data_IF_888500016020
#
_entry.id   IF_888500016020
#
_cell.length_a   1.000
_cell.length_b   1.000
_cell.length_c   1.000
_cell.angle_alpha   90.00
_cell.angle_beta   90.00
_cell.angle_gamma   90.00
#
_symmetry.space_group_name_H-M   'P 1'
#
loop_
_entity.id
_entity.type
_entity.pdbx_description
1 polymer ?
#
# COMPACT_ATOMS: atom_id res chain seq x y z
N UNK A 1 50.07 -30.39 3.75
CA UNK A 1 49.64 -28.72 3.58
C UNK A 1 48.12 -28.49 2.78
N UNK A 2 47.51 -29.01 3.58
CA UNK A 2 45.83 -28.01 3.26
C UNK A 2 45.79 -26.62 3.23
N UNK A 3 45.58 -26.63 1.64
CA UNK A 3 45.21 -25.27 1.42
C UNK A 3 43.56 -24.78 2.13
N UNK A 4 44.08 -24.47 3.44
CA UNK A 4 42.47 -23.60 3.93
C UNK A 4 42.29 -22.56 3.86
N UNK A 5 41.37 -22.91 2.65
CA UNK A 5 40.51 -21.88 1.63
C UNK A 5 39.85 -21.04 3.05
N UNK A 6 39.91 -19.49 3.09
CA UNK A 6 39.39 -18.96 3.51
C UNK A 6 38.51 -18.69 2.68
N UNK A 7 37.26 -19.32 3.14
CA UNK A 7 35.92 -18.99 2.45
C UNK A 7 35.61 -17.57 3.17
N UNK A 8 35.10 -16.66 1.74
CA UNK A 8 34.47 -14.98 2.60
C UNK A 8 33.49 -15.57 3.71
N UNK A 9 33.26 -14.70 4.97
CA UNK A 9 32.36 -15.22 5.92
C UNK A 9 30.94 -15.09 5.37
N UNK A 10 30.42 -15.03 3.77
CA UNK A 10 29.58 -14.44 3.47
C UNK A 10 28.28 -14.86 3.91
N UNK A 11 28.49 -16.44 4.28
CA UNK A 11 27.71 -16.98 4.96
C UNK A 11 27.67 -18.77 4.96
N UNK A 12 27.44 -19.64 6.00
CA UNK A 12 28.05 -20.84 5.55
C UNK A 12 26.74 -21.70 5.87
N UNK A 13 25.66 -21.11 4.88
CA UNK A 13 24.99 -22.09 4.33
C UNK A 13 24.04 -21.33 3.08
N UNK A 14 22.85 -21.54 2.10
CA UNK A 14 22.65 -21.35 0.96
C UNK A 14 21.15 -20.16 1.58
N UNK A 15 20.44 -21.04 2.54
CA UNK A 15 19.73 -20.29 3.26
C UNK A 15 19.68 -18.58 3.79
N UNK A 16 21.00 -18.63 4.50
CA UNK A 16 21.77 -17.65 4.84
C UNK A 16 22.19 -16.45 3.84
N UNK A 17 22.57 -16.66 2.65
CA UNK A 17 22.47 -16.27 1.48
C UNK A 17 21.74 -15.83 0.94
N UNK A 18 20.57 -16.63 0.66
CA UNK A 18 19.15 -16.07 0.65
C UNK A 18 18.55 -14.64 1.05
N UNK A 19 18.93 -15.07 2.27
CA UNK A 19 18.24 -13.62 3.21
C UNK A 19 19.11 -12.33 3.35
N UNK A 20 20.08 -13.08 3.28
CA UNK A 20 21.16 -11.02 2.78
C UNK A 20 20.77 -11.04 1.68
N UNK A 21 20.52 -12.02 0.33
CA UNK A 21 19.83 -11.40 -1.13
C UNK A 21 19.16 -10.95 -0.29
N UNK A 22 18.09 -10.99 0.30
CA UNK A 22 16.61 -10.50 0.82
C UNK A 22 16.84 -8.95 1.30
N UNK A 23 17.63 -8.70 1.88
CA UNK A 23 17.77 -7.39 2.97
C UNK A 23 18.27 -6.70 1.93
N UNK A 24 19.38 -7.06 0.95
CA UNK A 24 19.96 -6.17 0.16
C UNK A 24 19.27 -6.01 -1.25
N UNK A 25 17.57 -6.44 -1.37
CA UNK A 25 16.28 -7.06 -2.56
C UNK A 25 15.41 -5.89 -2.31
N UNK A 26 15.49 -5.54 -0.36
CA UNK A 26 14.68 -4.39 0.33
C UNK A 26 15.44 -3.05 0.00
N UNK A 27 16.71 -2.88 0.16
CA UNK A 27 17.51 -2.07 0.48
C UNK A 27 17.33 -1.25 -1.58
N UNK A 28 17.25 -2.25 -2.55
CA UNK A 28 17.30 -1.67 -3.66
C UNK A 28 15.84 -1.72 -4.17
N UNK A 29 14.48 -2.00 -4.01
CA UNK A 29 13.60 -1.92 -4.45
C UNK A 29 12.95 -0.95 -4.01
N UNK A 30 13.25 -0.33 -2.38
CA UNK A 30 12.72 0.66 -2.05
C UNK A 30 13.41 2.23 -2.28
N UNK A 31 14.74 2.46 -2.89
CA UNK A 31 14.37 3.63 -3.70
C UNK A 31 14.03 3.54 -5.04
N UNK A 32 13.85 2.54 -5.74
CA UNK A 32 12.92 2.35 -7.41
C UNK A 32 11.70 2.73 -7.35
N UNK A 33 10.60 2.21 -6.28
CA UNK A 33 9.64 2.47 -5.97
C UNK A 33 9.17 3.70 -5.23
N UNK A 34 9.62 4.23 -4.63
CA UNK A 34 10.02 5.80 -4.37
C UNK A 34 10.33 6.63 -5.62
N UNK A 35 11.04 6.13 -6.52
CA UNK A 35 11.34 6.95 -7.81
C UNK A 35 9.85 7.06 -9.21
N UNK A 36 9.61 5.75 -9.16
CA UNK A 36 8.28 5.69 -9.60
C UNK A 36 7.12 6.22 -8.85
N UNK A 37 7.22 6.39 -7.79
CA UNK A 37 6.25 7.43 -6.85
C UNK A 37 6.66 9.15 -6.41
N UNK A 38 7.94 9.46 -6.76
CA UNK A 38 8.69 10.28 -6.44
C UNK A 38 7.84 11.81 -6.19
N UNK A 39 6.66 12.19 -6.44
CA UNK A 39 5.31 13.13 -6.49
C UNK A 39 5.30 12.86 -4.90
N UNK A 40 4.71 11.80 -4.68
CA UNK A 40 4.45 11.64 -2.94
C UNK A 40 5.32 11.86 -2.30
N UNK A 41 6.85 11.87 -2.32
CA UNK A 41 7.84 12.00 -1.50
C UNK A 41 8.06 13.33 -1.22
N UNK A 42 7.84 14.22 -2.40
CA UNK A 42 8.40 15.92 -2.51
C UNK A 42 7.03 16.96 -2.22
N UNK A 43 7.65 17.68 -1.88
CA UNK A 43 6.19 18.53 -1.28
C UNK A 43 5.44 18.64 -2.77
N UNK A 44 3.59 18.71 -2.14
CA UNK A 44 2.92 18.64 -3.25
C UNK A 44 2.00 19.68 -3.69
N UNK A 45 2.11 20.10 -4.59
CA UNK A 45 1.13 21.38 -4.94
C UNK A 45 -0.25 21.04 -5.58
N UNK A 46 0.37 20.06 -6.36
CA UNK A 46 -1.23 19.66 -7.13
C UNK A 46 -2.32 18.76 -6.56
N UNK A 47 -1.51 17.67 -5.86
CA UNK A 47 -2.71 17.04 -4.81
C UNK A 47 -2.32 17.03 -3.54
N UNK A 48 -3.46 17.08 -2.17
CA UNK A 48 -2.77 17.78 -0.75
C UNK A 48 -2.22 16.32 -0.28
N UNK A 49 -1.01 17.07 0.18
CA UNK A 49 -0.16 16.21 1.18
C UNK A 49 -1.30 16.39 2.71
N UNK A 50 -1.91 15.29 3.16
CA UNK A 50 -2.46 15.42 4.73
C UNK A 50 -1.41 14.43 5.67
N UNK A 51 -1.06 15.32 6.51
CA UNK A 51 -0.28 14.58 7.74
C UNK A 51 -1.22 13.75 8.45
N UNK A 52 -0.61 12.74 9.10
CA UNK A 52 -1.77 12.02 10.34
C UNK A 52 -1.82 12.77 11.46
N UNK A 53 -0.94 14.24 11.99
CA UNK A 53 -1.34 14.70 13.09
C UNK A 53 -1.40 16.38 12.76
N UNK A 54 -2.33 16.82 12.81
CA UNK A 54 -2.24 18.47 12.70
C UNK A 54 -1.35 19.33 13.15
N UNK A 55 -0.32 19.27 14.13
CA UNK A 55 0.68 19.71 14.41
C UNK A 55 1.59 19.64 13.66
N UNK A 56 1.71 18.55 12.36
CA UNK A 56 2.21 18.89 11.58
C UNK A 56 1.83 19.54 9.90
N UNK A 57 0.98 20.03 10.16
CA UNK A 57 0.48 20.96 9.11
C UNK A 57 1.28 22.08 8.76
N UNK A 58 2.30 22.74 9.42
CA UNK A 58 3.27 23.96 9.32
C UNK A 58 4.26 23.67 9.03
N UNK A 59 4.81 22.69 8.84
CA UNK A 59 6.04 22.24 8.66
C UNK A 59 6.37 22.34 7.12
N UNK A 60 7.55 22.66 6.58
CA UNK A 60 7.88 23.34 5.38
C UNK A 60 7.95 22.01 4.37
N UNK A 61 8.10 22.01 3.20
CA UNK A 61 7.97 21.48 1.98
C UNK A 61 9.90 20.85 2.08
N UNK A 62 10.95 21.49 2.32
CA UNK A 62 12.41 21.45 2.70
C UNK A 62 12.45 20.68 3.21
N UNK A 63 11.52 19.66 4.37
CA UNK A 63 11.44 18.58 5.32
C UNK A 63 11.61 17.70 4.77
N UNK A 64 10.49 17.50 3.58
CA UNK A 64 9.93 16.57 2.53
C UNK A 64 11.12 15.82 1.52
N UNK A 65 11.95 16.91 1.30
CA UNK A 65 13.32 16.80 0.66
C UNK A 65 14.13 15.80 0.58
N UNK A 66 14.86 16.70 2.47
CA UNK A 66 15.23 16.54 3.22
C UNK A 66 15.87 15.24 3.79
N UNK A 67 13.95 15.03 3.97
CA UNK A 67 14.02 13.34 4.62
C UNK A 67 13.80 12.39 3.10
N UNK A 68 13.52 12.31 2.09
CA UNK A 68 13.77 11.36 0.65
C UNK A 68 15.23 11.35 0.70
N UNK A 69 15.87 12.48 0.38
CA UNK A 69 18.09 12.36 0.54
C UNK A 69 17.63 11.39 1.65
N UNK A 70 17.39 11.59 2.86
CA UNK A 70 17.78 11.11 3.82
C UNK A 70 17.35 9.27 3.52
N UNK A 71 16.57 8.78 2.94
CA UNK A 71 15.90 7.40 3.26
C UNK A 71 16.29 6.84 1.95
N UNK A 72 17.02 7.53 0.97
CA UNK A 72 17.76 7.33 -0.69
C UNK A 72 19.03 6.93 0.13
N UNK A 73 19.56 7.34 0.89
CA UNK A 73 21.12 7.78 0.80
C UNK A 73 21.32 6.75 2.18
N UNK A 74 20.00 6.43 3.37
CA UNK A 74 20.34 5.23 3.99
C UNK A 74 20.27 3.52 3.29
N UNK A 75 19.04 3.51 2.61
CA UNK A 75 18.60 2.78 1.89
C UNK A 75 20.10 2.17 0.67
N UNK A 76 20.55 3.45 -0.40
CA UNK A 76 22.14 2.78 -1.14
C UNK A 76 23.00 2.59 0.00
N UNK A 77 23.40 3.14 1.54
CA UNK A 77 24.61 2.34 2.32
C UNK A 77 24.35 0.96 2.27
N UNK A 78 23.12 0.70 2.83
CA UNK A 78 22.34 -0.71 3.09
C UNK A 78 23.00 -1.42 1.90
N UNK A 79 22.17 -1.28 0.61
CA UNK A 79 22.57 -2.10 -0.52
C UNK A 79 24.09 -2.13 -0.42
N UNK A 80 25.04 -1.12 -0.85
CA UNK A 80 26.51 -1.01 -0.87
C UNK A 80 26.83 -1.87 0.16
N UNK A 81 26.82 -1.70 2.02
CA UNK A 81 27.74 -1.55 2.49
C UNK A 81 27.31 -3.60 2.87
N UNK A 82 25.71 -4.01 2.29
CA UNK A 82 25.51 -5.63 2.83
C UNK A 82 25.48 -5.94 4.51
N UNK A 83 24.50 -6.84 4.74
CA UNK A 83 23.88 -6.88 5.76
C UNK A 83 25.17 -7.46 7.16
N UNK A 84 26.45 -7.38 6.77
CA UNK A 84 27.06 -7.62 7.63
C UNK A 84 28.00 -6.63 8.14
N UNK A 85 27.96 -5.59 7.40
CA UNK A 85 28.38 -4.22 7.97
C UNK A 85 28.35 -3.84 9.27
N UNK A 86 29.44 -3.73 10.71
CA UNK A 86 28.91 -3.39 11.44
C UNK A 86 28.14 -2.61 12.21
N UNK A 87 27.71 -1.70 11.08
CA UNK A 87 26.80 -0.41 11.24
C UNK A 87 25.29 -0.90 10.68
N UNK A 88 24.89 -2.10 10.27
CA UNK A 88 23.85 -2.48 8.97
C UNK A 88 22.58 -2.34 10.15
N UNK A 89 22.60 -2.59 11.52
CA UNK A 89 21.55 -2.80 12.14
C UNK A 89 21.18 -1.10 12.41
N UNK A 90 22.04 -0.05 13.14
CA UNK A 90 21.58 0.94 13.21
C UNK A 90 21.62 1.57 11.95
N UNK A 91 21.72 1.64 10.87
CA UNK A 91 21.47 2.25 9.65
C UNK A 91 19.40 1.78 9.23
N UNK A 92 19.62 0.46 9.30
CA UNK A 92 18.55 -0.40 9.37
C UNK A 92 17.14 0.69 10.10
N UNK A 93 17.64 0.47 11.45
CA UNK A 93 16.47 1.51 12.16
C UNK A 93 16.38 2.54 12.08
N UNK A 94 17.78 3.75 11.58
CA UNK A 94 17.12 4.35 11.30
C UNK A 94 16.40 4.62 9.89
N UNK A 95 16.43 4.12 9.19
CA UNK A 95 15.88 4.11 8.07
C UNK A 95 14.01 3.59 8.46
N UNK A 96 13.87 2.85 9.39
CA UNK A 96 12.58 2.66 9.75
C UNK A 96 12.16 3.95 10.46
N UNK A 97 13.02 4.71 11.41
CA UNK A 97 12.60 5.74 11.84
C UNK A 97 12.17 6.80 11.00
N UNK A 98 13.27 7.35 10.00
CA UNK A 98 12.62 7.90 8.94
C UNK A 98 11.70 7.67 8.09
N UNK A 99 11.29 6.85 7.65
CA UNK A 99 10.08 6.13 6.87
C UNK A 99 9.23 6.77 7.44
N UNK A 100 8.78 6.17 9.14
CA UNK A 100 7.60 6.63 10.08
C UNK A 100 7.84 8.05 10.42
N UNK A 101 8.96 9.14 10.19
CA UNK A 101 8.36 10.25 9.90
C UNK A 101 7.65 10.18 9.02
N UNK A 102 8.03 9.65 7.94
CA UNK A 102 7.52 10.58 6.55
C UNK A 102 6.08 10.20 6.42
N UNK A 103 5.56 9.25 7.02
CA UNK A 103 4.03 9.01 6.87
C UNK A 103 3.36 9.54 7.83
N UNK A 104 4.09 10.48 8.77
CA UNK A 104 3.59 10.88 9.96
C UNK A 104 3.18 12.39 9.31
N UNK A 105 4.17 13.20 8.14
CA UNK A 105 3.78 13.70 6.94
C UNK A 105 3.22 13.95 6.11
N UNK A 106 2.50 12.86 5.92
CA UNK A 106 1.87 12.58 4.57
C UNK A 106 1.11 11.24 4.61
N UNK A 107 0.07 11.37 5.07
CA UNK A 107 -0.63 10.03 4.84
C UNK A 107 -0.58 8.82 3.75
N UNK A 108 -0.62 9.64 2.59
CA UNK A 108 -0.42 9.30 1.36
C UNK A 108 0.62 8.38 1.11
N UNK A 109 1.91 8.73 1.94
CA UNK A 109 3.12 7.94 2.15
C UNK A 109 2.82 6.58 2.88
N UNK A 110 1.78 5.93 3.74
CA UNK A 110 1.80 4.82 4.00
C UNK A 110 1.17 3.68 2.78
N UNK A 111 2.21 4.02 1.61
CA UNK A 111 1.75 2.91 0.46
C UNK A 111 2.49 1.35 1.19
N UNK A 112 1.36 0.57 1.16
CA UNK A 112 1.51 -1.09 1.67
C UNK A 112 3.14 -1.38 1.53
N UNK A 113 3.85 -1.34 0.50
CA UNK A 113 5.28 -1.90 0.11
C UNK A 113 6.20 -0.76 1.27
N UNK A 114 6.01 0.45 1.32
CA UNK A 114 6.75 1.33 2.26
C UNK A 114 6.19 0.97 3.76
N UNK A 115 4.99 0.91 3.76
CA UNK A 115 5.15 0.58 5.19
C UNK A 115 5.63 -1.02 5.46
N UNK A 116 5.33 -2.40 4.72
CA UNK A 116 6.54 -3.42 4.36
C UNK A 116 7.68 -3.21 4.85
N UNK A 117 8.20 -2.57 4.48
CA UNK A 117 9.45 -2.07 4.11
C UNK A 117 10.27 -1.46 5.68
N UNK A 118 9.17 -0.85 6.18
CA UNK A 118 9.41 0.16 7.18
C UNK A 118 9.92 -1.11 8.79
N UNK A 119 8.51 -2.03 8.53
CA UNK A 119 8.33 -3.34 9.58
C UNK A 119 9.71 -4.12 9.12
N UNK A 120 10.27 -4.54 7.95
CA UNK A 120 11.05 -5.27 7.63
C UNK A 120 12.55 -4.29 8.18
N UNK A 121 12.54 -2.97 8.29
CA UNK A 121 14.00 -2.68 8.28
C UNK A 121 13.81 -2.63 10.36
N UNK A 122 13.06 -2.92 10.86
CA UNK A 122 12.84 -2.67 12.36
C UNK A 122 13.25 -4.19 12.43
N UNK A 123 12.90 -5.26 11.77
CA UNK A 123 13.32 -6.88 11.97
C UNK A 123 14.95 -6.83 12.00
N UNK A 124 15.48 -5.92 10.69
CA UNK A 124 17.05 -6.40 10.33
C UNK A 124 17.45 -5.37 11.61
N UNK A 125 17.14 -4.20 12.02
CA UNK A 125 17.88 -3.39 12.81
C UNK A 125 17.57 -4.39 14.27
N UNK A 126 16.60 -5.03 15.00
CA UNK A 126 16.62 -5.30 16.02
C UNK A 126 16.70 -6.80 16.43
N UNK A 127 16.61 -7.48 15.66
CA UNK A 127 16.49 -8.99 15.65
C UNK A 127 18.31 -9.56 15.00
N UNK A 128 18.42 -10.67 15.81
CA UNK A 128 19.60 -11.52 14.71
C UNK A 128 19.24 -11.97 13.45
N UNK A 129 19.57 -12.49 12.55
CA UNK A 129 18.97 -12.83 11.25
C UNK A 129 18.30 -14.22 11.02
N UNK A 130 18.31 -14.89 12.05
CA UNK A 130 17.33 -16.29 12.25
C UNK A 130 15.78 -15.74 12.95
N UNK A 131 16.09 -14.79 13.58
CA UNK A 131 14.60 -14.10 14.13
C UNK A 131 14.31 -13.34 13.18
N UNK A 132 14.79 -12.44 12.65
CA UNK A 132 14.42 -11.38 11.38
C UNK A 132 14.26 -11.88 10.24
N UNK A 133 14.08 -13.29 9.44
CA UNK A 133 14.00 -14.34 8.77
C UNK A 133 12.49 -14.69 8.81
N UNK A 134 12.45 -15.01 10.14
CA UNK A 134 10.48 -15.77 10.58
C UNK A 134 9.87 -14.89 10.87
N UNK A 135 10.53 -13.82 11.52
CA UNK A 135 9.54 -12.44 11.57
C UNK A 135 9.15 -12.04 10.05
N UNK A 136 10.12 -11.45 8.76
CA UNK A 136 9.46 -11.10 7.67
C UNK A 136 8.55 -12.27 7.17
N UNK A 137 8.76 -13.87 7.33
CA UNK A 137 7.79 -14.82 6.61
C UNK A 137 6.80 -14.30 7.83
N UNK A 138 6.54 -14.43 8.38
CA UNK A 138 4.94 -13.78 9.24
C UNK A 138 4.07 -13.43 8.80
N UNK A 139 5.06 -11.54 8.85
CA UNK A 139 4.70 -11.08 7.50
C UNK A 139 4.41 -11.14 6.19
N UNK A 140 5.30 -11.54 5.87
CA UNK A 140 4.76 -12.07 4.25
C UNK A 140 3.34 -13.21 3.96
N UNK A 141 3.85 -13.54 5.00
CA UNK A 141 2.22 -14.52 5.34
C UNK A 141 1.11 -13.90 5.49
N UNK A 142 1.16 -12.92 6.24
CA UNK A 142 -0.10 -12.36 6.80
C UNK A 142 -0.90 -11.31 5.77
N UNK A 143 0.58 -11.00 4.82
CA UNK A 143 -0.43 -10.11 3.49
C UNK A 143 -0.84 -10.91 2.64
N UNK A 144 -0.70 -12.15 2.16
CA UNK A 144 -1.39 -13.39 1.83
C UNK A 144 -2.46 -13.60 2.26
N UNK A 145 -2.55 -13.67 3.39
CA UNK A 145 -3.45 -14.26 4.28
C UNK A 145 -4.69 -13.34 4.36
N UNK A 146 -4.59 -11.62 4.33
CA UNK A 146 -5.39 -11.16 4.80
C UNK A 146 -6.05 -10.05 3.22
N UNK A 147 -4.71 -10.45 2.27
CA UNK A 147 -5.17 -9.76 1.17
C UNK A 147 -6.59 -11.10 0.74
N UNK A 148 -6.31 -11.85 0.75
CA UNK A 148 -7.00 -12.92 0.19
C UNK A 148 -8.54 -12.51 1.12
N UNK A 149 -8.29 -12.59 2.33
CA UNK A 149 -9.74 -12.17 3.28
C UNK A 149 -10.54 -11.21 2.98
N UNK A 150 -9.46 -10.34 2.36
CA UNK A 150 -10.67 -8.65 2.25
C UNK A 150 -11.02 -9.00 1.07
N UNK A 151 -10.91 -10.07 0.05
CA UNK A 151 -11.01 -10.03 -1.44
C UNK A 151 -12.59 -10.99 -1.07
N UNK A 152 -12.52 -11.46 0.25
CA UNK A 152 -13.84 -12.81 -0.36
C UNK A 152 -15.36 -11.62 0.32
N UNK A 153 -15.87 -10.73 -0.50
CA UNK A 153 -17.15 -10.19 -0.42
C UNK A 153 -17.48 -9.78 -1.75
N UNK A 154 -18.96 -9.71 -1.35
CA UNK A 154 -19.62 -9.01 -3.42
C UNK A 154 -18.90 -8.13 -3.86
N UNK A 155 -18.44 -6.62 -3.13
CA UNK A 155 -18.01 -5.68 -3.92
C UNK A 155 -17.19 -6.24 -4.71
N UNK A 156 -15.70 -6.58 -4.47
CA UNK A 156 -14.61 -7.54 -5.12
C UNK A 156 -15.29 -8.12 -6.09
N UNK A 157 -16.39 -8.55 -6.30
CA UNK A 157 -17.02 -9.87 -7.03
C UNK A 157 -17.81 -8.70 -8.31
N UNK A 158 -18.36 -7.63 -7.89
CA UNK A 158 -18.80 -6.18 -8.70
C UNK A 158 -17.85 -5.57 -9.35
N UNK A 159 -16.96 -4.88 -8.32
CA UNK A 159 -15.95 -4.42 -8.57
C UNK A 159 -14.64 -5.32 -9.68
N UNK A 160 -13.52 -5.00 -8.75
CA UNK A 160 -12.34 -5.23 -9.44
C UNK A 160 -11.88 -6.36 -9.88
N UNK A 161 -12.52 -7.42 -9.51
CA UNK A 161 -13.12 -8.70 -9.24
C UNK A 161 -13.43 -9.01 -11.01
N UNK A 162 -14.55 -8.25 -11.35
CA UNK A 162 -15.40 -8.33 -12.67
C UNK A 162 -14.08 -8.15 -13.97
N UNK A 163 -13.65 -6.59 -13.55
CA UNK A 163 -12.29 -6.15 -14.04
C UNK A 163 -11.18 -7.43 -14.38
N UNK A 164 -10.44 -7.80 -13.29
CA UNK A 164 -10.07 -9.02 -13.61
C UNK A 164 -10.33 -10.13 -14.53
N UNK A 165 -11.39 -10.67 -14.48
CA UNK A 165 -12.18 -11.30 -15.23
C UNK A 165 -11.90 -11.14 -16.79
N UNK A 166 -12.60 -9.98 -16.77
CA UNK A 166 -12.90 -9.39 -18.41
C UNK A 166 -11.46 -9.18 -18.75
N UNK A 167 -10.44 -8.63 -18.24
CA UNK A 167 -9.35 -8.44 -18.88
C UNK A 167 -8.96 -9.46 -18.99
N UNK A 168 -9.01 -10.78 -18.76
CA UNK A 168 -8.28 -12.35 -18.72
C UNK A 168 -9.27 -12.69 -20.16
N UNK A 169 -10.30 -12.72 -20.22
CA UNK A 169 -11.03 -12.74 -21.41
C UNK A 169 -10.76 -11.84 -23.00
N UNK A 170 -10.44 -11.01 -22.70
CA UNK A 170 -9.61 -10.19 -23.77
C UNK A 170 -8.48 -10.93 -24.19
N UNK A 171 -7.53 -11.51 -23.11
CA UNK A 171 -6.17 -12.15 -23.45
C UNK A 171 -6.41 -13.57 -24.51
N UNK A 172 -7.72 -14.07 -24.56
CA UNK A 172 -8.35 -15.00 -25.18
C UNK A 172 -9.29 -15.05 -26.26
N UNK A 173 -9.73 -13.22 -26.47
CA UNK A 173 -10.20 -12.62 -27.78
C UNK A 173 -11.72 -12.55 -27.16
N UNK A 174 -11.84 -12.97 -25.89
CA UNK A 174 -13.31 -12.86 -25.29
C UNK A 174 -13.38 -11.12 -24.81
N UNK A 175 -13.68 -10.39 -26.02
CA UNK A 175 -14.13 -8.77 -25.80
C UNK A 175 -15.58 -8.48 -25.13
N UNK A 176 -15.96 -8.83 -23.75
CA UNK A 176 -16.47 -8.79 -22.56
C UNK A 176 -16.53 -7.64 -21.73
N UNK A 177 -17.49 -6.83 -21.90
CA UNK A 177 -17.33 -5.86 -20.63
C UNK A 177 -17.99 -6.26 -19.25
N UNK A 178 -17.00 -5.50 -18.05
CA UNK A 178 -17.80 -5.92 -16.88
C UNK A 178 -18.86 -6.26 -16.84
N UNK A 179 -19.56 -5.04 -17.00
CA UNK A 179 -21.34 -5.40 -16.94
C UNK A 179 -21.84 -6.33 -17.31
N UNK A 180 -20.99 -7.32 -18.30
CA UNK A 180 -21.92 -7.94 -19.44
C UNK A 180 -21.46 -9.45 -18.36
N UNK A 181 -20.71 -9.71 -17.96
CA UNK A 181 -20.65 -10.45 -17.15
C UNK A 181 -21.59 -11.64 -16.22
N UNK A 182 -22.85 -10.53 -15.83
CA UNK A 182 -23.80 -10.75 -15.42
C UNK A 182 -23.65 -12.21 -14.00
N UNK A 183 -24.51 -13.55 -14.23
CA UNK A 183 -23.61 -14.35 -12.78
C UNK A 183 -22.15 -15.29 -13.17
N UNK A 184 -21.46 -14.75 -14.04
CA UNK A 184 -20.17 -14.74 -14.34
C UNK A 184 -19.18 -14.74 -13.54
N UNK A 185 -19.38 -13.35 -13.26
CA UNK A 185 -18.76 -12.43 -11.97
C UNK A 185 -18.16 -13.19 -10.67
N UNK A 186 -18.67 -14.10 -10.44
CA UNK A 186 -18.44 -14.70 -9.24
C UNK A 186 -17.96 -15.74 -9.28
N UNK A 187 -16.90 -16.08 -10.44
CA UNK A 187 -16.16 -16.92 -10.84
C UNK A 187 -14.48 -16.14 -10.10
N UNK A 188 -14.95 -14.62 -10.42
CA UNK A 188 -13.97 -13.61 -9.93
C UNK A 188 -13.42 -14.27 -8.18
N UNK A 189 -14.16 -14.99 -7.01
CA UNK A 189 -13.71 -15.43 -5.86
C UNK A 189 -12.40 -16.26 -6.26
N UNK A 190 -12.71 -16.98 -7.64
CA UNK A 190 -11.23 -17.93 -7.31
C UNK A 190 -9.87 -17.01 -7.64
N UNK A 191 -9.76 -15.92 -7.84
CA UNK A 191 -8.66 -15.15 -7.50
C UNK A 191 -8.09 -14.82 -5.88
N UNK A 192 -9.33 -14.53 -4.98
CA UNK A 192 -8.38 -14.99 -3.50
C UNK A 192 -8.73 -16.09 -2.91
N UNK A 193 -8.97 -17.51 -3.66
CA UNK A 193 -9.01 -18.41 -3.51
C UNK A 193 -7.96 -19.21 -3.48
N UNK A 194 -7.23 -18.83 -4.88
CA UNK A 194 -5.80 -19.05 -5.20
C UNK A 194 -4.45 -18.58 -4.54
N UNK A 195 -4.78 -17.17 -3.73
CA UNK A 195 -4.25 -16.19 -3.15
C UNK A 195 -4.38 -17.14 -1.16
N UNK A 196 -5.02 -17.54 -1.24
CA UNK A 196 -5.47 -18.11 -0.18
C UNK A 196 -4.93 -19.69 0.11
N UNK A 197 -4.97 -20.01 -0.97
CA UNK A 197 -4.11 -21.52 -1.15
C UNK A 197 -2.49 -21.35 -1.31
N UNK A 198 -2.06 -20.10 -2.08
CA UNK A 198 -0.60 -19.95 -1.75
C UNK A 198 -0.09 -19.69 -0.42
N UNK A 199 -1.42 -18.90 0.49
CA UNK A 199 -1.14 -19.22 1.98
C UNK A 199 -1.04 -20.38 2.98
N UNK A 200 -1.51 -20.85 2.47
CA UNK A 200 -1.97 -22.36 3.08
C UNK A 200 -1.13 -23.73 2.78
N UNK A 201 -0.40 -23.60 1.64
CA UNK A 201 0.45 -24.35 1.33
C UNK A 201 2.22 -23.87 1.72
N UNK A 202 2.74 -22.14 2.03
CA UNK A 202 3.87 -21.65 2.23
C UNK A 202 3.80 -21.85 3.61
N UNK A 203 2.52 -21.79 4.41
CA UNK A 203 2.54 -22.27 5.94
C UNK A 203 3.10 -23.68 6.27
N UNK A 204 2.58 -24.58 5.39
CA UNK A 204 3.13 -25.98 5.74
C UNK A 204 4.67 -26.45 5.00
N UNK A 205 5.82 -27.02 5.75
CA UNK A 205 6.87 -26.81 5.48
C UNK A 205 6.94 -27.56 4.13
N UNK A 206 5.83 -29.30 4.43
CA UNK A 206 5.78 -29.98 3.48
C UNK A 206 5.81 -29.61 2.19
N UNK A 207 4.37 -28.56 2.15
CA UNK A 207 4.24 -28.10 0.60
C UNK A 207 4.80 -26.74 0.40
N UNK A 208 5.69 -26.64 0.71
CA UNK A 208 5.74 -24.68 1.02
C UNK A 208 6.71 -24.27 -0.97
N UNK A 209 7.54 -25.54 -1.25
CA UNK A 209 8.06 -25.01 -2.56
C UNK A 209 6.99 -24.98 -3.48
N UNK A 210 5.93 -26.23 -3.24
CA UNK A 210 4.29 -25.87 -4.46
C UNK A 210 3.75 -24.32 -4.02
N UNK A 211 3.76 -24.32 -2.70
CA UNK A 211 3.27 -22.87 -2.10
C UNK A 211 4.32 -21.41 -2.91
N UNK A 212 5.60 -21.86 -3.08
CA UNK A 212 6.29 -20.87 -3.56
C UNK A 212 6.07 -20.25 -5.15
N UNK A 213 5.61 -21.71 -5.89
CA UNK A 213 5.79 -22.06 -7.31
C UNK A 213 4.12 -20.89 -7.28
N UNK A 214 3.43 -21.61 -6.50
CA UNK A 214 1.72 -21.21 -6.86
C UNK A 214 1.78 -19.42 -6.24
N UNK A 215 2.74 -18.95 -5.63
CA UNK A 215 2.78 -17.34 -5.57
C UNK A 215 3.27 -16.67 -6.20
N UNK A 216 4.60 -17.80 -6.95
CA UNK A 216 4.80 -16.61 -8.35
C UNK A 216 3.69 -17.12 -9.11
N UNK A 217 3.42 -17.76 -9.98
CA UNK A 217 1.97 -17.81 -10.72
C UNK A 217 1.71 -17.05 -10.58
N UNK A 218 0.76 -16.69 -9.31
CA UNK A 218 0.07 -15.58 -9.04
C UNK A 218 0.10 -14.20 -9.23
N UNK A 219 1.52 -14.26 -8.41
CA UNK A 219 2.22 -12.54 -8.65
C UNK A 219 2.55 -12.40 -10.50
N UNK A 220 2.84 -13.53 -11.46
CA UNK A 220 2.72 -13.50 -12.81
C UNK A 220 1.85 -13.09 -13.32
N UNK A 221 0.54 -13.28 -12.98
CA UNK A 221 -0.72 -13.70 -13.26
C UNK A 221 -1.17 -11.65 -13.05
N UNK A 222 -1.26 -11.44 -11.83
CA UNK A 222 -0.91 -10.00 -11.47
C UNK A 222 -0.33 -8.88 -11.76
N UNK A 223 0.92 -9.26 -12.61
CA UNK A 223 1.33 -8.53 -13.22
C UNK A 223 1.24 -8.27 -14.63
N UNK A 224 0.47 -9.22 -15.54
CA UNK A 224 0.14 -9.60 -16.94
C UNK A 224 -1.63 -8.71 -16.47
N UNK A 225 -1.95 -9.23 -15.71
CA UNK A 225 -3.68 -8.46 -15.61
C UNK A 225 -3.56 -6.56 -15.25
N UNK A 226 -2.43 -6.54 -14.31
CA UNK A 226 -2.48 -5.11 -13.75
C UNK A 226 -1.84 -4.63 -14.69
N UNK A 227 -0.91 -4.79 -15.60
CA UNK A 227 0.42 -4.49 -16.46
C UNK A 227 -0.13 -3.39 -17.54
N UNK A 228 0.81 -3.01 -18.07
CA UNK A 228 0.52 -2.45 -19.51
C UNK A 228 -0.39 -3.38 -20.40
N UNK A 229 -0.60 -4.36 -20.59
CA UNK A 229 -1.22 -5.32 -21.68
C UNK A 229 -2.75 -5.47 -20.97
N UNK A 230 -3.18 -5.20 -19.48
CA UNK A 230 -4.45 -5.52 -19.03
C UNK A 230 -4.75 -3.87 -18.40
N UNK A 231 -4.96 -3.83 -17.24
CA UNK A 231 -5.87 -2.63 -17.14
C UNK A 231 -4.75 -1.30 -16.31
N UNK A 232 -3.21 -1.42 -16.77
CA UNK A 232 -2.50 -0.25 -17.14
C UNK A 232 -2.12 0.29 -15.80
N UNK A 233 -2.04 -0.38 -14.46
CA UNK A 233 -2.11 -0.11 -13.16
C UNK A 233 -0.99 1.11 -13.15
N UNK A 234 -0.94 1.58 -11.57
CA UNK A 234 0.28 1.85 -11.32
C UNK A 234 1.76 0.82 -11.42
N UNK A 235 2.73 1.87 -11.54
CA UNK A 235 4.36 1.30 -11.85
C UNK A 235 4.52 0.88 -10.15
N UNK A 236 4.26 1.60 -9.30
CA UNK A 236 4.44 0.95 -7.70
C UNK A 236 3.91 -0.57 -7.20
N UNK A 237 2.73 -0.51 -8.08
CA UNK A 237 1.80 -1.57 -7.85
C UNK A 237 2.57 -2.95 -8.79
N UNK A 238 3.26 -2.48 -9.67
CA UNK A 238 3.32 -4.01 -10.24
C UNK A 238 4.94 -4.18 -9.91
N UNK A 239 5.82 -3.21 -9.47
CA UNK A 239 7.34 -3.26 -9.27
C UNK A 239 6.98 -4.03 -7.42
N UNK A 240 5.92 -3.55 -7.02
CA UNK A 240 5.73 -4.83 -5.50
C UNK A 240 5.63 -5.71 -5.82
N UNK A 241 4.57 -6.09 -7.10
CA UNK A 241 4.27 -7.91 -7.49
C UNK A 241 5.65 -8.52 -7.67
N UNK A 242 6.80 -8.15 -8.12
CA UNK A 242 8.23 -8.39 -8.74
C UNK A 242 8.98 -8.72 -7.44
N UNK A 243 8.37 -7.60 -6.70
CA UNK A 243 10.05 -7.48 -4.98
C UNK A 243 8.37 -9.01 -4.52
N UNK A 244 7.76 -9.29 -4.70
CA UNK A 244 6.82 -9.93 -3.98
C UNK A 244 6.87 -11.28 -4.69
N UNK A 245 7.53 -11.89 -5.74
CA UNK A 245 7.81 -13.42 -6.71
C UNK A 245 9.27 -13.27 -6.27
N UNK A 246 10.10 -12.46 -5.77
CA UNK A 246 11.67 -12.70 -5.43
C UNK A 246 11.10 -12.94 -3.77
N UNK A 247 10.63 -12.17 -3.26
CA UNK A 247 10.21 -12.80 -1.65
C UNK A 247 9.99 -13.75 -1.78
N UNK A 248 9.08 -14.67 -2.09
CA UNK A 248 8.63 -15.51 -1.79
C UNK A 248 9.69 -16.71 -2.16
N UNK A 249 10.54 -16.81 -3.06
CA UNK A 249 11.47 -17.41 -3.62
C UNK A 249 12.58 -17.39 -2.59
N UNK A 250 12.87 -16.57 -1.83
CA UNK A 250 14.38 -16.19 -0.38
C UNK A 250 13.87 -16.62 0.86
N UNK A 251 12.61 -16.28 1.06
CA UNK A 251 12.50 -16.66 2.19
C UNK A 251 11.88 -17.85 2.63
N UNK A 252 11.04 -18.45 1.25
CA UNK A 252 10.33 -19.84 1.80
C UNK A 252 11.09 -20.73 0.70
N UNK A 253 12.15 -20.90 -0.51
CA UNK A 253 12.25 -21.94 -0.65
C UNK A 253 13.17 -22.45 -0.42
N UNK A 254 13.63 -21.82 0.80
CA UNK A 254 15.15 -22.37 1.52
C UNK A 254 14.46 -22.72 3.02
N UNK A 255 15.19 -23.68 3.15
CA UNK A 255 14.55 -24.32 5.12
C UNK A 255 14.72 -23.21 5.62
N UNK A 256 13.74 -23.25 7.12
CA UNK A 256 14.04 -22.54 7.63
C UNK A 256 14.86 -22.44 8.63
N UNK A 257 15.75 -21.98 9.47
CA UNK A 257 16.83 -22.73 10.44
C UNK A 257 15.91 -23.57 11.73
N UNK A 258 16.77 -24.32 12.31
CA UNK A 258 16.34 -25.42 13.17
C UNK A 258 15.38 -24.15 14.43
N UNK A 259 14.71 -24.60 15.41
CA UNK A 259 13.71 -24.24 16.02
C UNK A 259 15.88 -23.35 17.35
N UNK A 260 15.25 -21.69 17.43
CA UNK A 260 16.15 -21.47 17.98
C UNK A 260 15.67 -21.41 19.54
N UNK A 261 16.43 -22.07 20.22
CA UNK A 261 16.00 -22.51 21.64
C UNK A 261 16.49 -21.64 22.80
N UNK A 262 17.23 -20.96 21.98
CA UNK A 262 17.32 -19.40 23.13
C UNK A 262 16.41 -18.35 23.06
N UNK A 263 15.99 -18.06 24.45
CA UNK A 263 15.20 -16.46 24.82
C UNK A 263 15.73 -15.62 24.08
N UNK A 264 15.33 -15.15 23.11
CA UNK A 264 15.82 -13.70 22.71
C UNK A 264 15.84 -12.62 23.87
N UNK A 265 16.47 -11.69 23.69
CA UNK A 265 17.22 -10.40 24.56
C UNK A 265 16.03 -9.36 24.44
N UNK A 266 15.78 -8.27 25.11
CA UNK A 266 15.16 -7.29 24.93
C UNK A 266 14.72 -6.86 23.57
N UNK A 267 15.59 -6.50 22.52
CA UNK A 267 15.46 -6.27 21.06
C UNK A 267 14.84 -7.42 20.55
N UNK A 268 15.38 -8.49 20.44
CA UNK A 268 14.13 -9.50 19.88
C UNK A 268 12.56 -9.79 20.41
N UNK A 269 12.57 -9.24 21.43
CA UNK A 269 11.57 -9.39 21.93
C UNK A 269 10.41 -8.00 21.78
N UNK A 270 10.78 -6.94 21.24
CA UNK A 270 10.85 -5.55 20.46
C UNK A 270 10.36 -5.89 19.06
N UNK A 271 10.83 -6.79 18.71
CA UNK A 271 10.65 -6.99 17.47
C UNK A 271 9.54 -8.12 16.84
N UNK A 272 9.32 -9.09 18.28
CA UNK A 272 8.42 -9.83 17.87
C UNK A 272 7.33 -8.75 17.99
N UNK A 273 6.99 -8.11 19.46
CA UNK A 273 5.61 -7.30 19.54
C UNK A 273 5.64 -6.75 18.76
N UNK A 274 6.13 -5.99 17.67
CA UNK A 274 6.24 -4.84 16.33
C UNK A 274 5.36 -6.53 15.56
N UNK A 275 5.88 -7.63 15.20
CA UNK A 275 5.14 -8.43 14.42
C UNK A 275 3.87 -8.35 14.98
N UNK A 276 3.79 -9.05 16.87
CA UNK A 276 2.37 -9.04 16.92
C UNK A 276 1.38 -7.82 16.25
N UNK A 277 1.37 -6.92 16.67
CA UNK A 277 0.84 -5.61 16.70
C UNK A 277 0.54 -5.49 14.60
N UNK A 278 1.47 -5.45 14.14
CA UNK A 278 1.42 -5.80 12.53
C UNK A 278 0.29 -6.99 11.89
N UNK A 279 0.66 -7.96 12.72
CA UNK A 279 -0.07 -9.34 12.53
C UNK A 279 -1.60 -9.32 13.17
N UNK A 280 -2.22 -8.77 14.03
CA UNK A 280 -3.37 -8.50 14.72
C UNK A 280 -3.85 -6.92 14.55
N UNK A 281 -2.96 -6.19 13.74
CA UNK A 281 -3.73 -4.40 13.02
C UNK A 281 -4.72 -5.03 12.22
N UNK A 282 -4.90 -5.74 11.21
CA UNK A 282 -5.53 -6.02 10.37
C UNK A 282 -7.00 -6.32 10.91
N UNK A 283 -7.29 -7.21 12.07
CA UNK A 283 -8.70 -7.52 12.69
C UNK A 283 -9.04 -6.30 13.55
N UNK A 284 -8.49 -4.80 12.96
CA UNK A 284 -9.37 -3.80 13.51
C UNK A 284 -9.83 -3.30 12.39
N UNK A 285 -9.11 -3.72 10.98
CA UNK A 285 -10.15 -3.37 10.46
C UNK A 285 -11.35 -4.19 9.54
N UNK A 286 -11.62 -4.92 9.88
CA UNK A 286 -13.07 -5.92 10.41
C UNK A 286 -13.80 -5.23 11.17
N UNK A 287 -13.47 -4.75 12.07
CA UNK A 287 -14.49 -3.73 12.69
C UNK A 287 -14.59 -2.18 12.53
N UNK A 288 -13.84 -1.92 11.28
CA UNK A 288 -14.02 -0.68 11.13
C UNK A 288 -12.95 0.26 11.77
N UNK A 289 -12.06 -0.14 12.22
CA UNK A 289 -11.37 0.72 13.17
C UNK A 289 -9.83 1.26 12.95
N UNK A 290 -9.27 0.16 11.86
CA UNK A 290 -8.01 -0.38 11.20
C UNK A 290 -8.06 0.66 9.78
N UNK A 291 -7.36 1.32 9.30
CA UNK A 291 -6.69 1.81 8.13
C UNK A 291 -6.71 0.45 7.16
N UNK A 292 -7.33 0.44 5.40
CA UNK A 292 -7.20 -0.49 4.82
C UNK A 292 -5.48 -1.31 4.51
N UNK A 293 -4.75 0.03 3.98
CA UNK A 293 -3.58 -0.53 3.92
C UNK A 293 -2.86 -1.32 4.66
N UNK A 294 -2.57 -0.80 6.75
CA UNK A 294 -1.71 -1.29 7.25
C UNK A 294 -2.14 -2.53 7.48
N UNK A 295 -3.81 -2.55 7.37
CA UNK A 295 -4.19 -3.90 7.41
C UNK A 295 -3.98 -5.24 6.40
N UNK A 296 -3.21 -4.82 5.45
CA UNK A 296 -3.12 -5.76 4.36
C UNK A 296 -4.82 -6.02 3.22
N UNK A 297 -5.67 -5.38 3.63
CA UNK A 297 -6.89 -4.95 2.78
C UNK A 297 -5.85 -4.33 1.09
N UNK A 298 -5.44 -4.86 0.28
CA UNK A 298 -4.90 -4.98 -1.11
C UNK A 298 -5.90 -5.67 -1.86
N UNK A 299 -6.56 -3.68 -2.59
CA UNK A 299 -7.48 -4.03 -3.55
C UNK A 299 -8.88 -4.34 -2.90
N UNK A 300 -9.21 -3.88 -1.89
CA UNK A 300 -10.19 -3.71 -1.15
C UNK A 300 -11.11 -3.14 -1.96
N UNK A 301 -11.98 -3.31 -2.69
CA UNK A 301 -13.31 -2.90 -3.40
C UNK A 301 -13.92 -2.24 -1.86
N UNK A 302 -14.21 -3.07 -0.81
CA UNK A 302 -15.15 -2.72 0.53
C UNK A 302 -15.17 -1.77 1.05
N UNK A 303 -13.72 -0.59 0.77
CA UNK A 303 -13.30 -0.12 1.64
C UNK A 303 -14.37 1.11 1.46
N UNK A 304 -14.87 2.06 2.64
CA UNK A 304 -15.26 3.29 2.81
C UNK A 304 -14.13 4.31 1.52
N UNK A 305 -14.85 5.73 1.10
CA UNK A 305 -15.18 6.21 0.00
C UNK A 305 -15.84 7.61 -0.07
N UNK A 306 -15.08 8.56 -0.38
CA UNK A 306 -15.95 10.36 -0.45
C UNK A 306 -15.94 10.55 -1.93
N UNK A 307 -16.98 10.28 -2.78
CA UNK A 307 -17.01 11.15 -3.27
C UNK A 307 -17.28 12.32 -4.03
N UNK A 308 -16.55 12.92 -4.31
CA UNK A 308 -16.78 14.59 -4.78
C UNK A 308 -17.37 14.80 -6.35
N UNK A 309 -18.39 15.85 -6.09
CA UNK A 309 -19.38 16.14 -7.20
C UNK A 309 -18.95 17.57 -6.57
N UNK A 310 -18.83 18.43 -8.25
CA UNK A 310 -19.00 19.60 -8.37
C UNK A 310 -20.29 20.18 -9.20
N UNK A 311 -20.76 21.38 -8.97
CA UNK A 311 -21.67 22.05 -9.92
C UNK A 311 -21.74 22.21 -11.18
N UNK A 312 -21.84 21.49 -12.35
CA UNK A 312 -21.31 21.44 -13.62
C UNK A 312 -20.99 23.36 -14.35
N UNK A 313 -21.67 24.60 -14.42
CA UNK A 313 -21.40 25.77 -13.91
C UNK A 313 -20.25 26.49 -13.54
N UNK A 314 -19.99 25.41 -12.24
CA UNK A 314 -18.67 26.29 -11.58
C UNK A 314 -17.57 25.52 -11.78
N UNK A 315 -17.61 24.15 -13.12
CA UNK A 315 -16.14 23.77 -13.28
C UNK A 315 -15.40 24.84 -14.05
N UNK A 316 -15.82 25.73 -14.53
CA UNK A 316 -14.91 26.95 -15.13
C UNK A 316 -14.30 27.50 -14.75
N UNK A 317 -14.73 28.03 -13.13
CA UNK A 317 -13.70 28.59 -12.01
C UNK A 317 -12.52 27.51 -11.36
N UNK A 318 -12.63 26.16 -12.01
CA UNK A 318 -12.12 25.75 -10.72
C UNK A 318 -10.10 26.11 -11.79
N UNK A 319 -9.51 25.52 -10.98
CA UNK A 319 -8.15 25.59 -11.87
C UNK A 319 -7.74 24.46 -13.00
N UNK A 320 -7.52 25.07 -14.22
CA UNK A 320 -7.39 24.11 -15.31
C UNK A 320 -6.94 22.87 -15.27
N UNK A 321 -6.19 22.62 -14.15
CA UNK A 321 -5.35 21.42 -13.72
C UNK A 321 -6.06 20.37 -13.27
N UNK A 322 -7.30 21.05 -12.59
CA UNK A 322 -8.08 19.90 -11.63
C UNK A 322 -9.49 19.57 -13.21
N UNK A 323 -9.62 20.53 -13.72
CA UNK A 323 -10.38 20.19 -14.59
C UNK A 323 -10.21 19.09 -15.51
N UNK A 324 -9.57 18.82 -16.08
CA UNK A 324 -9.13 17.48 -16.67
C UNK A 324 -9.64 16.25 -15.76
N UNK A 325 -10.25 16.38 -14.32
CA UNK A 325 -10.32 15.05 -13.76
C UNK A 325 -11.87 14.86 -13.57
N UNK A 326 -12.47 16.12 -14.01
CA UNK A 326 -13.75 16.61 -13.98
C UNK A 326 -14.64 15.64 -14.99
N UNK A 327 -15.47 14.91 -14.91
CA UNK A 327 -15.93 13.96 -15.42
C UNK A 327 -17.46 14.75 -16.40
N UNK A 328 -17.44 15.47 -17.57
CA UNK A 328 -18.08 16.62 -18.02
C UNK A 328 -19.07 15.99 -19.03
N UNK A 329 -18.92 14.25 -18.96
CA UNK A 329 -19.87 13.42 -20.18
C UNK A 329 -20.63 12.89 -19.48
N UNK A 330 -20.49 13.43 -17.77
CA UNK A 330 -21.84 12.67 -17.06
C UNK A 330 -23.44 13.10 -17.59
N UNK A 331 -24.23 12.54 -17.36
CA UNK A 331 -25.49 12.40 -17.82
C UNK A 331 -26.35 13.54 -16.93
N UNK A 332 -25.67 13.81 -15.57
CA UNK A 332 -26.41 14.70 -14.75
C UNK A 332 -26.12 16.28 -15.30
N UNK A 333 -27.38 16.75 -15.26
CA UNK A 333 -27.28 18.51 -15.56
C UNK A 333 -26.55 18.98 -14.50
N UNK A 334 -26.58 18.66 -13.43
CA UNK A 334 -26.71 19.57 -12.46
C UNK A 334 -25.30 19.37 -11.65
N UNK A 335 -24.78 18.27 -10.93
CA UNK A 335 -23.68 17.63 -10.81
C UNK A 335 -22.87 16.57 -11.14
N UNK A 336 -21.06 17.28 -11.62
CA UNK A 336 -20.34 16.06 -12.46
C UNK A 336 -19.68 15.51 -11.38
N UNK A 337 -19.46 14.56 -11.48
CA UNK A 337 -18.16 13.88 -10.61
C UNK A 337 -17.02 14.21 -10.88
N UNK A 338 -16.00 14.53 -9.64
CA UNK A 338 -14.98 14.78 -9.94
C UNK A 338 -13.61 13.45 -9.37
N UNK A 339 -12.87 13.19 -10.54
CA UNK A 339 -12.04 11.69 -10.26
C UNK A 339 -11.00 11.49 -9.23
N UNK A 340 -11.43 11.81 -8.08
CA UNK A 340 -10.01 11.98 -6.96
C UNK A 340 -8.95 10.65 -7.23
N UNK A 341 -9.73 9.15 -8.06
CA UNK A 341 -8.53 8.53 -7.93
C UNK A 341 -7.58 8.95 -9.11
N UNK A 342 -8.48 9.23 -10.00
CA UNK A 342 -6.93 9.39 -11.19
C UNK A 342 -6.63 10.92 -10.96
N UNK A 343 -6.89 11.92 -10.32
CA UNK A 343 -6.33 13.30 -9.82
C UNK A 343 -5.27 12.43 -9.20
N UNK A 344 -4.84 11.44 -7.91
CA UNK A 344 -4.20 11.08 -7.22
C UNK A 344 -3.42 10.11 -8.31
N UNK A 345 -3.29 9.82 -8.81
CA UNK A 345 -2.58 8.49 -9.96
C UNK A 345 -1.85 9.57 -10.85
N UNK A 346 -2.60 10.06 -11.50
CA UNK A 346 -1.53 11.53 -12.66
C UNK A 346 -0.80 11.93 -11.73
N UNK A 347 -1.66 12.54 -11.14
CA UNK A 347 -0.24 13.68 -10.30
C UNK A 347 0.99 13.25 -8.94
N UNK A 348 0.57 12.23 -8.68
CA UNK A 348 1.30 11.59 -7.21
C UNK A 348 2.20 10.16 -7.91
N UNK A 349 1.51 9.92 -9.16
CA UNK A 349 2.59 8.05 -9.22
C UNK A 349 1.47 7.00 -8.32
N UNK A 350 0.64 7.70 -7.33
CA UNK A 350 0.28 6.79 -6.46
C UNK A 350 -1.09 6.58 -6.64
N UNK A 351 -1.93 5.30 -6.20
CA UNK A 351 -2.89 5.21 -5.89
C UNK A 351 -3.90 6.44 -4.82
N UNK A 352 -4.79 6.85 -4.80
CA UNK A 352 -5.36 7.62 -3.64
C UNK A 352 -5.25 6.70 -1.91
N UNK A 353 -4.85 6.96 -1.18
CA UNK A 353 -4.81 6.39 0.07
C UNK A 353 -6.43 6.18 0.39
N UNK A 354 -6.67 4.71 0.28
CA UNK A 354 -8.18 4.13 0.68
C UNK A 354 -8.05 3.98 2.26
N UNK A 355 -9.59 4.88 2.37
CA UNK A 355 -10.29 4.80 3.63
C UNK A 355 -11.08 6.20 2.88
N UNK A 356 -12.21 6.36 4.07
CA UNK A 356 -12.87 7.60 4.40
C UNK A 356 -12.19 8.53 4.45
N UNK A 357 -11.69 8.85 5.85
CA UNK A 357 -10.55 9.60 6.30
C UNK A 357 -9.81 10.36 5.69
N UNK A 358 -9.28 9.76 4.30
CA UNK A 358 -8.29 10.50 4.04
C UNK A 358 -9.04 11.11 2.36
N UNK A 359 -9.80 10.02 1.61
CA UNK A 359 -11.02 10.81 0.61
C UNK A 359 -11.84 11.95 1.11
N UNK A 360 -12.16 11.94 2.06
CA UNK A 360 -13.11 12.94 3.15
C UNK A 360 -11.95 14.34 3.07
N UNK A 361 -10.47 14.61 3.99
CA UNK A 361 -9.36 15.32 3.66
C UNK A 361 -8.95 15.83 2.47
N UNK A 362 -9.01 14.78 1.53
CA UNK A 362 -9.08 15.29 0.39
C UNK A 362 -10.27 16.28 -0.56
N UNK A 363 -11.42 15.66 -0.53
CA UNK A 363 -12.32 17.06 -0.51
C UNK A 363 -12.44 17.92 -0.22
N UNK A 364 -12.05 18.06 1.77
CA UNK A 364 -11.65 19.44 2.51
C UNK A 364 -10.42 20.06 1.77
N UNK A 365 -9.36 19.45 1.52
CA UNK A 365 -8.22 20.69 0.76
C UNK A 365 -8.86 21.08 -0.44
N UNK A 366 -9.47 20.72 -1.30
CA UNK A 366 -10.43 21.23 -2.45
C UNK A 366 -10.72 21.98 -2.31
N UNK A 367 -12.18 22.40 -1.08
CA UNK A 367 -12.93 23.45 -1.20
C UNK A 367 -11.89 24.34 -0.15
N UNK A 368 -11.04 24.15 0.71
CA UNK A 368 -10.07 24.77 1.11
C UNK A 368 -9.41 25.85 -0.03
N UNK A 369 -8.62 25.28 -0.79
CA UNK A 369 -7.67 25.42 -2.18
C UNK A 369 -8.43 26.59 -3.14
N UNK A 370 -9.91 26.24 -3.26
CA UNK A 370 -10.52 26.67 -4.44
C UNK A 370 -11.66 27.55 -3.93
N UNK A 371 -12.31 27.95 -2.75
CA UNK A 371 -13.53 28.40 -1.88
C UNK A 371 -14.47 27.82 -2.54
N UNK A 372 -14.93 26.54 -3.16
CA UNK A 372 -15.89 26.12 -3.50
C UNK A 372 -16.89 25.69 -3.05
N UNK A 373 -16.86 26.26 -1.78
CA UNK A 373 -17.67 25.35 -0.58
C UNK A 373 -19.49 25.44 -1.10
N UNK A 374 -19.39 25.98 -1.85
CA UNK A 374 -21.16 26.21 -2.34
C UNK A 374 -21.93 25.70 -3.71
N UNK A 375 -20.38 25.08 -4.05
CA UNK A 375 -20.33 24.41 -5.75
C UNK A 375 -20.13 22.95 -5.40
N UNK A 376 -19.67 22.61 -4.67
CA UNK A 376 -19.51 21.00 -4.11
C UNK A 376 -20.68 20.56 -2.82
N UNK A 377 -20.68 19.06 -3.46
CA UNK A 377 -21.35 18.02 -2.81
C UNK A 377 -20.17 16.92 -2.79
N UNK A 378 -20.08 16.29 -1.56
CA UNK A 378 -19.83 14.92 -1.18
C UNK A 378 -20.78 14.04 -0.96
N UNK A 379 -20.35 12.98 -1.34
CA UNK A 379 -21.21 11.78 -1.02
C UNK A 379 -20.26 11.00 -0.44
N UNK A 380 -20.36 10.33 1.13
CA UNK A 380 -19.11 9.39 1.32
C UNK A 380 -20.03 8.12 1.89
N UNK A 381 -19.62 7.21 1.13
CA UNK A 381 -20.13 6.26 1.82
C UNK A 381 -19.17 5.32 2.29
N UNK A 382 -19.76 4.26 3.69
CA UNK A 382 -19.25 3.13 5.02
C UNK A 382 -18.09 2.22 3.79
N UNK A 383 -17.96 1.95 4.67
CA UNK A 383 -17.38 0.20 4.19
C UNK A 383 -18.50 -0.63 4.13
N UNK A 384 -18.28 -1.12 2.70
CA UNK A 384 -19.72 -2.04 2.82
C UNK A 384 -19.78 -3.57 3.39
N UNK A 385 -20.80 -3.78 3.75
CA UNK A 385 -20.88 -4.86 4.59
C UNK A 385 -20.46 -6.07 4.07
N UNK A 386 -19.85 -7.34 5.05
CA UNK A 386 -18.92 -8.27 4.80
C UNK A 386 -20.14 -9.27 3.79
N UNK A 387 -21.36 -9.39 4.41
CA UNK A 387 -22.23 -10.85 3.27
C UNK A 387 -22.88 -10.13 2.21
N UNK A 388 -23.27 -8.64 2.61
CA UNK A 388 -24.00 -7.83 1.56
C UNK A 388 -23.22 -6.52 1.21
N UNK A 389 -23.29 -6.23 0.02
CA UNK A 389 -23.17 -4.88 -0.60
C UNK A 389 -23.65 -3.85 0.19
N UNK A 390 -24.02 -3.74 1.11
CA UNK A 390 -24.86 -2.72 1.92
C UNK A 390 -23.78 -1.60 2.28
N UNK A 391 -24.16 -0.41 1.72
CA UNK A 391 -23.26 1.14 2.46
C UNK A 391 -24.39 1.84 2.82
N UNK A 392 -24.00 2.28 4.54
CA UNK A 392 -24.38 3.94 4.48
C UNK A 392 -24.10 5.05 3.88
N UNK A 393 -24.97 6.04 3.66
CA UNK A 393 -24.02 6.95 2.47
C UNK A 393 -24.56 7.91 3.49
N UNK A 394 -23.63 9.38 3.32
CA UNK A 394 -24.05 10.63 3.96
C UNK A 394 -23.77 11.61 2.92
N UNK A 395 -25.03 12.47 2.83
CA UNK A 395 -24.13 13.24 2.03
C UNK A 395 -24.17 14.55 2.75
N UNK A 396 -23.15 15.48 2.28
CA UNK A 396 -22.22 16.46 2.50
C UNK A 396 -22.41 17.80 1.44
N UNK A 397 -22.69 18.88 2.14
CA UNK A 397 -22.14 20.60 1.19
C UNK A 397 -20.63 20.77 1.59
N UNK A 398 -20.13 21.41 0.34
CA UNK A 398 -18.34 21.57 0.96
C UNK A 398 -18.72 22.58 2.81
N UNK A 399 -19.27 23.13 2.49
CA UNK A 399 -19.63 23.93 4.05
C UNK A 399 -19.59 23.02 5.28
N UNK A 400 -20.23 21.98 4.93
CA UNK A 400 -20.54 21.09 6.51
C UNK A 400 -19.13 19.89 6.52
N UNK A 401 -18.84 19.70 5.08
CA UNK A 401 -17.57 18.96 5.57
C UNK A 401 -16.47 19.67 6.16
N UNK A 402 -16.50 21.39 6.11
CA UNK A 402 -15.19 22.42 6.39
C UNK A 402 -15.32 21.95 8.02
N UNK A 403 -16.61 21.99 8.64
CA UNK A 403 -16.99 22.16 9.69
C UNK A 403 -17.28 21.05 10.45
N UNK A 404 -17.69 19.55 10.17
CA UNK A 404 -17.86 18.84 10.57
C UNK A 404 -16.47 17.89 10.93
N UNK A 405 -15.64 17.99 10.47
CA UNK A 405 -14.43 17.49 9.84
C UNK A 405 -13.26 16.83 10.95
N UNK A 406 -13.23 17.88 12.24
CA UNK A 406 -12.52 17.68 13.21
C UNK A 406 -13.52 16.43 14.41
N UNK A 407 -14.87 16.36 14.20
CA UNK A 407 -15.86 15.53 15.05
C UNK A 407 -15.73 13.83 14.39
N UNK A 408 -15.73 13.87 13.10
CA UNK A 408 -15.99 12.55 12.70
C UNK A 408 -14.63 11.22 12.74
N UNK A 409 -13.09 12.13 12.52
CA UNK A 409 -11.79 11.57 12.73
C UNK A 409 -10.59 12.01 13.99
N UNK A 410 -10.11 10.90 14.21
CA UNK A 410 -9.23 11.27 15.39
C UNK A 410 -7.95 11.97 14.80
N UNK A 411 -7.82 10.80 13.90
CA UNK A 411 -6.40 11.73 12.94
C UNK A 411 -6.74 13.01 12.31
N UNK A 412 -5.41 13.51 11.51
CA UNK A 412 -5.78 14.96 10.98
C UNK A 412 -6.35 14.90 9.57
N UNK A 413 -7.55 15.69 9.07
CA UNK A 413 -8.06 15.76 7.95
C UNK A 413 -7.87 17.18 6.84
N UNK A 414 -6.37 17.85 7.79
CA UNK A 414 -5.96 19.30 7.07
C UNK A 414 -5.40 18.71 6.47
N UNK A 415 -5.04 19.71 5.19
CA UNK A 415 -3.71 19.48 4.53
C UNK A 415 -2.45 20.29 5.10
N UNK A 416 -1.25 20.19 4.18
CA UNK A 416 -0.30 21.10 5.02
C UNK A 416 -0.05 22.38 4.66
N UNK A 417 0.12 23.33 5.28
CA UNK A 417 0.12 24.88 5.30
C UNK A 417 0.77 25.03 3.63
N UNK A 418 1.74 24.79 2.58
CA UNK A 418 2.21 25.00 2.07
C UNK A 418 1.57 24.95 0.66
N UNK A 419 0.91 23.48 0.70
CA UNK A 419 -0.64 23.38 -0.53
C UNK A 419 -1.95 23.88 -0.30
N UNK A 420 -2.33 25.22 0.88
CA UNK A 420 -3.04 25.89 0.63
C UNK A 420 -2.37 27.51 0.25
N UNK A 421 -1.01 27.75 -0.24
CA UNK A 421 -0.28 28.83 -0.51
C UNK A 421 -0.22 28.55 -2.01
N UNK A 422 -0.55 29.80 -2.79
CA UNK A 422 -0.51 30.21 -4.27
C UNK A 422 0.63 29.46 -5.03
#
# INVERSE_FOLDING_TARGET
METVEHESPEARSNADRAFFLYQRLVSLFLPILIGVTSPIWLPQQQFPAVPAIGLLCPVPGLVDVGLLVLVVALSLSLLLAGPQFKWASALWLSLALALGFAFLLNQHRFQPWAYQFAVLAIFFGLAPREHARRLASWVALSVYFYSALSKLNPSFVNELGADFLATLGSFIGLAVEPTQLGPWKWLALAFPAFEMLAFLLLLNQRTRRIGVVTAGSMHLSLILVLGPFGLNHSWGVLLWNVFFLAQAILLFWFPLPAEVTETGGWKVRLAQAVCGIVLLFPTLELIGLGDPWPAWGLYASHVGRTHCFVVRHAVASFPKDLQKYVDTDSSDDLFVPIDLGRWSIETTGAPIYPGERFSFAVGRALVLKTGAANFVRFVVESPAGRFQDDRETDTFSGEELTQQSHERFWLNTLPRDYYLRD
#
